data_IF_015327923159
#
_entry.id   IF_015327923159
#
_cell.length_a   1.000
_cell.length_b   1.000
_cell.length_c   1.000
_cell.angle_alpha   90.00
_cell.angle_beta   90.00
_cell.angle_gamma   90.00
#
_symmetry.space_group_name_H-M   'P 1'
#
loop_
_entity.id
_entity.type
_entity.pdbx_description
1 polymer ?
#
# COMPACT_ATOMS: atom_id res chain seq x y z
N UNK A 1 9.00 1.88 -20.55
CA UNK A 1 8.14 0.78 -19.81
C UNK A 1 6.72 1.82 -20.50
N UNK A 2 5.74 0.56 -20.35
CA UNK A 2 4.28 1.53 -20.44
C UNK A 2 3.84 2.25 -18.84
N UNK A 3 3.41 3.56 -18.78
CA UNK A 3 3.04 4.06 -17.44
C UNK A 3 2.30 2.94 -16.71
N UNK A 4 1.74 1.96 -17.30
CA UNK A 4 0.67 1.22 -16.40
C UNK A 4 1.94 0.31 -15.75
N UNK A 5 2.53 -0.55 -16.23
CA UNK A 5 3.44 -1.94 -15.71
C UNK A 5 4.19 -0.86 -14.44
N UNK A 6 4.61 0.00 -14.51
CA UNK A 6 5.81 0.67 -13.22
C UNK A 6 4.86 1.20 -12.45
N UNK A 7 3.25 1.61 -12.97
CA UNK A 7 2.27 2.03 -11.66
C UNK A 7 2.00 0.38 -10.80
N UNK A 8 1.31 -0.51 -11.74
CA UNK A 8 1.25 -1.80 -10.94
C UNK A 8 2.41 -1.93 -10.02
N UNK A 9 3.80 -1.69 -10.24
CA UNK A 9 4.89 -2.55 -10.04
C UNK A 9 5.08 -1.64 -8.14
N UNK A 10 5.28 -0.54 -9.04
CA UNK A 10 4.86 0.62 -7.65
C UNK A 10 3.93 0.60 -6.51
N UNK A 11 3.04 0.26 -7.14
CA UNK A 11 1.50 -0.33 -5.60
C UNK A 11 1.66 -1.53 -5.22
N UNK A 12 1.87 -2.49 -5.81
CA UNK A 12 2.48 -3.99 -5.42
C UNK A 12 3.37 -3.84 -4.35
N UNK A 13 4.46 -3.03 -4.53
CA UNK A 13 5.86 -2.60 -3.58
C UNK A 13 5.21 -1.41 -2.42
N UNK A 14 4.11 -0.88 -2.46
CA UNK A 14 3.94 -0.65 -1.37
C UNK A 14 2.64 -0.71 -0.44
N UNK A 15 1.94 -2.02 -1.23
CA UNK A 15 1.08 -2.79 -0.40
C UNK A 15 1.51 -3.81 0.30
N UNK A 16 2.72 -4.34 0.27
CA UNK A 16 3.83 -5.42 0.52
C UNK A 16 4.37 -4.63 1.90
N UNK A 17 5.12 -3.61 1.40
CA UNK A 17 5.20 -2.54 2.75
C UNK A 17 4.46 -2.08 3.49
N UNK A 18 3.22 -1.40 3.24
CA UNK A 18 2.10 -1.68 4.13
C UNK A 18 1.67 -3.01 5.10
N UNK A 19 1.81 -4.09 4.27
CA UNK A 19 1.23 -5.14 4.91
C UNK A 19 2.63 -5.66 6.46
N UNK A 20 3.81 -5.14 5.64
CA UNK A 20 5.05 -5.56 6.62
C UNK A 20 4.67 -4.28 7.37
N UNK A 21 4.71 -3.23 7.72
CA UNK A 21 4.41 -2.51 9.16
C UNK A 21 3.25 -2.75 9.50
N UNK A 22 1.99 -3.53 9.66
CA UNK A 22 1.49 -4.16 9.85
C UNK A 22 1.53 -5.28 10.83
N UNK A 23 1.71 -5.99 9.99
CA UNK A 23 2.37 -7.18 11.19
C UNK A 23 3.62 -7.17 11.54
N UNK A 24 4.61 -6.04 11.40
CA UNK A 24 5.71 -5.34 12.59
C UNK A 24 5.18 -4.78 13.49
N UNK A 25 4.35 -4.28 13.27
CA UNK A 25 4.01 -3.48 14.62
C UNK A 25 3.36 -4.06 15.62
N UNK A 26 2.08 -4.83 15.34
CA UNK A 26 1.24 -5.25 15.76
C UNK A 26 1.77 -7.26 16.33
N UNK A 27 2.58 -7.79 15.56
CA UNK A 27 2.89 -9.33 16.01
C UNK A 27 4.68 -9.09 16.59
N UNK A 28 5.51 -8.77 15.69
CA UNK A 28 7.22 -8.65 15.84
C UNK A 28 7.73 -7.47 16.79
N UNK A 29 7.18 -6.37 17.21
CA UNK A 29 7.38 -4.92 17.74
C UNK A 29 7.15 -5.89 19.11
N UNK A 30 8.72 -5.77 19.92
CA UNK A 30 8.69 -6.39 21.61
C UNK A 30 7.94 -5.49 22.68
N UNK A 31 7.83 -4.11 21.95
CA UNK A 31 7.21 -2.95 22.99
C UNK A 31 6.15 -1.89 22.22
N UNK A 32 5.09 -2.00 22.68
CA UNK A 32 3.91 -1.28 22.02
C UNK A 32 4.19 0.13 22.49
N UNK A 33 4.99 0.81 20.99
CA UNK A 33 5.48 2.43 21.46
C UNK A 33 4.59 3.09 20.16
N UNK A 34 4.14 4.28 20.84
CA UNK A 34 3.40 4.94 19.67
C UNK A 34 3.66 5.16 18.21
N UNK A 35 5.29 4.82 17.71
CA UNK A 35 5.82 4.44 16.56
C UNK A 35 5.22 3.77 16.29
N UNK A 36 5.47 2.19 16.94
CA UNK A 36 4.76 1.46 16.18
C UNK A 36 3.33 0.96 15.82
N UNK A 37 2.37 1.86 17.16
CA UNK A 37 1.31 1.61 16.94
C UNK A 37 0.58 2.52 15.87
N UNK A 38 1.05 4.00 15.40
CA UNK A 38 1.26 4.69 14.61
C UNK A 38 0.67 3.93 12.95
N UNK A 39 2.50 3.01 12.90
CA UNK A 39 3.49 2.50 11.61
C UNK A 39 1.65 1.44 11.43
N UNK A 40 1.36 0.64 12.22
CA UNK A 40 0.45 -0.29 12.11
C UNK A 40 -0.74 0.22 11.87
N UNK A 41 -1.34 1.30 11.86
CA UNK A 41 -2.47 1.71 11.89
C UNK A 41 -2.04 2.70 10.46
N UNK A 42 -1.14 3.33 9.85
CA UNK A 42 -1.11 3.95 8.97
C UNK A 42 -0.64 2.85 7.58
N UNK A 43 -0.14 1.49 7.95
CA UNK A 43 -0.26 0.31 7.23
C UNK A 43 -1.51 -0.38 6.72
N UNK A 44 -2.64 -0.36 7.75
CA UNK A 44 -3.97 -0.68 7.79
C UNK A 44 -4.33 0.00 6.03
N UNK A 45 -4.16 1.19 6.94
CA UNK A 45 -5.09 2.66 6.18
C UNK A 45 -4.64 2.79 4.13
N UNK A 46 -3.14 1.92 4.92
CA UNK A 46 -2.39 1.94 3.15
C UNK A 46 -3.09 0.64 2.43
N UNK A 47 -3.18 -0.60 3.52
CA UNK A 47 -3.70 -1.40 2.69
C UNK A 47 -5.08 -1.57 1.88
N UNK A 48 -5.65 -0.79 2.59
CA UNK A 48 -7.29 -0.83 1.94
C UNK A 48 -7.20 0.58 0.90
N UNK A 49 -6.35 1.72 1.08
CA UNK A 49 -6.41 2.89 0.09
C UNK A 49 -5.74 2.54 -0.81
N UNK A 50 -4.34 1.82 -0.92
CA UNK A 50 -3.05 2.08 -2.07
C UNK A 50 -4.55 0.72 -3.40
N UNK A 51 -5.01 -0.46 -2.65
CA UNK A 51 -5.59 -1.36 -4.05
C UNK A 51 -6.54 -1.12 -4.56
N UNK A 52 -7.22 0.37 -3.61
CA UNK A 52 -8.54 1.15 -4.34
C UNK A 52 -8.42 2.43 -5.17
N UNK A 53 -7.16 3.01 -5.00
CA UNK A 53 -6.39 4.01 -5.50
C UNK A 53 -5.96 3.26 -7.20
N UNK A 54 -5.36 1.92 -6.48
CA UNK A 54 -5.12 1.53 -8.08
C UNK A 54 -6.22 0.79 -9.10
N UNK A 55 -7.07 0.59 -8.54
CA UNK A 55 -8.46 0.38 -9.54
C UNK A 55 -8.82 1.48 -9.75
N UNK A 56 -9.11 2.21 -9.13
CA UNK A 56 -9.56 4.11 -9.86
C UNK A 56 -8.30 4.12 -11.50
N UNK A 57 -7.30 3.94 -11.28
CA UNK A 57 -5.95 4.62 -11.75
C UNK A 57 -6.17 3.62 -13.38
N UNK A 58 -6.47 2.28 -13.21
CA UNK A 58 -6.38 1.07 -14.11
C UNK A 58 -8.15 1.70 -14.86
N UNK A 59 -8.88 1.91 -14.36
CA UNK A 59 -10.19 2.38 -15.10
C UNK A 59 -9.82 3.73 -15.46
N UNK A 60 -9.14 4.86 -15.26
CA UNK A 60 -8.79 6.11 -15.61
C UNK A 60 -7.97 5.78 -17.00
N UNK A 61 -7.17 4.71 -16.63
CA UNK A 61 -6.14 4.51 -18.05
C UNK A 61 -6.60 4.12 -18.86
N UNK A 62 -7.28 2.77 -18.92
CA UNK A 62 -8.16 2.25 -19.71
C UNK A 62 -9.21 2.79 -20.52
N UNK A 63 -9.82 4.14 -20.04
CA UNK A 63 -10.48 5.05 -20.50
C UNK A 63 -9.94 6.11 -21.12
N UNK A 64 -8.69 6.44 -20.85
CA UNK A 64 -8.06 7.65 -21.59
C UNK A 64 -7.45 6.74 -22.76
N UNK A 65 -6.79 5.58 -23.12
CA UNK A 65 -6.08 4.92 -24.04
C UNK A 65 -4.91 4.95 -23.76
N UNK A 66 -3.62 5.43 -22.54
CA UNK A 66 -2.53 5.20 -21.63
C UNK A 66 -2.20 3.84 -21.83
#
# INVERSE_FOLDING_TARGET
>A
MSLRSFHIVFITVCTLLCAFLVVWAFVLSPEPSAIATTSGILGIAGLLLIPVYAVMFLKKATKLHL
#
